data_IF_497598182020
#
_entry.id   IF_497598182020
#
_cell.length_a   1.000
_cell.length_b   1.000
_cell.length_c   1.000
_cell.angle_alpha   90.00
_cell.angle_beta   90.00
_cell.angle_gamma   90.00
#
_symmetry.space_group_name_H-M   'P 1'
#
loop_
_entity.id
_entity.type
_entity.pdbx_description
1 polymer ?
#
# COMPACT_ATOMS: atom_id res chain seq x y z
N UNK A 1 -10.99 -29.50 -0.98
CA UNK A 1 -11.32 -28.16 -1.31
C UNK A 1 -10.12 -26.96 -0.70
N UNK A 2 -9.12 -27.13 -1.97
CA UNK A 2 -8.13 -26.07 -1.23
C UNK A 2 -8.48 -24.33 -1.02
N UNK A 3 -8.82 -24.01 0.32
CA UNK A 3 -8.95 -22.99 0.19
C UNK A 3 -7.92 -21.68 0.05
N UNK A 4 -8.33 -20.77 -1.26
CA UNK A 4 -7.25 -20.26 -1.27
C UNK A 4 -6.97 -19.49 -0.20
N UNK A 5 -5.55 -19.53 -0.03
CA UNK A 5 -4.84 -18.97 1.71
C UNK A 5 -4.87 -17.26 1.24
N UNK A 6 -5.90 -16.69 1.21
CA UNK A 6 -6.17 -15.16 1.20
C UNK A 6 -5.18 -14.28 1.86
N UNK A 7 -3.81 -14.40 1.94
CA UNK A 7 -2.43 -13.89 2.56
C UNK A 7 -2.53 -11.66 2.44
N UNK A 8 -4.05 -11.30 2.53
CA UNK A 8 -3.79 -10.15 2.44
C UNK A 8 -3.50 -9.32 1.19
N UNK A 9 -3.10 -8.59 0.93
CA UNK A 9 -2.71 -7.50 -0.35
C UNK A 9 -1.60 -8.81 -1.19
N UNK A 10 -0.75 -9.36 -0.36
CA UNK A 10 0.00 -9.85 -1.16
C UNK A 10 -0.47 -11.14 -2.39
N UNK A 11 -1.64 -11.67 -2.60
CA UNK A 11 -2.36 -11.87 -3.56
C UNK A 11 -3.14 -11.25 -4.55
N UNK A 12 -3.22 -9.87 -4.57
CA UNK A 12 -4.33 -9.21 -5.06
C UNK A 12 -3.52 -8.74 -6.14
N UNK A 13 -3.61 -8.60 -6.95
CA UNK A 13 -2.94 -8.50 -8.82
C UNK A 13 -2.85 -7.32 -8.73
N UNK A 14 -3.54 -6.62 -8.48
CA UNK A 14 -3.13 -5.07 -8.13
C UNK A 14 -2.91 -3.95 -7.19
N UNK A 15 -1.88 -5.26 -6.85
CA UNK A 15 -0.63 -4.99 -5.50
C UNK A 15 0.49 -5.30 -5.71
N UNK A 16 2.07 -4.62 -6.03
CA UNK A 16 3.10 -5.20 -5.51
C UNK A 16 3.81 -4.62 -4.58
N UNK A 17 4.83 -5.32 -4.09
CA UNK A 17 5.55 -5.07 -2.74
C UNK A 17 6.62 -4.10 -3.17
N UNK A 18 6.62 -2.49 -2.33
CA UNK A 18 8.08 -1.75 -2.21
C UNK A 18 8.60 -2.41 -1.05
N UNK A 19 10.33 -2.85 -1.27
CA UNK A 19 10.61 -3.21 -0.21
C UNK A 19 12.11 -1.82 -0.41
N UNK A 20 12.95 -1.68 1.32
CA UNK A 20 13.47 -1.25 1.35
C UNK A 20 14.50 -1.53 2.86
N UNK A 21 15.80 -0.67 3.19
CA UNK A 21 15.63 -0.94 4.49
C UNK A 21 16.10 0.59 5.21
N UNK A 22 15.37 0.54 6.48
CA UNK A 22 15.82 1.73 7.40
C UNK A 22 16.22 1.59 8.79
N UNK A 23 16.28 2.73 9.61
CA UNK A 23 16.16 2.22 10.53
C UNK A 23 15.47 1.82 11.48
N UNK A 24 15.77 1.22 12.22
CA UNK A 24 15.46 -0.14 13.22
C UNK A 24 14.19 0.75 13.90
N UNK A 25 14.47 1.78 14.67
CA UNK A 25 13.87 2.59 15.60
C UNK A 25 12.76 3.56 14.50
N UNK A 26 12.88 3.88 13.89
CA UNK A 26 11.93 4.24 12.61
C UNK A 26 11.07 3.10 12.12
N UNK A 27 11.08 2.08 11.90
CA UNK A 27 10.44 0.82 11.65
C UNK A 27 9.56 0.25 13.32
N UNK A 28 10.58 0.37 14.45
CA UNK A 28 9.71 0.24 15.40
C UNK A 28 8.28 1.36 15.56
N UNK A 29 8.53 2.90 15.54
CA UNK A 29 7.76 3.54 15.45
C UNK A 29 6.55 3.92 14.62
N UNK A 30 7.08 3.20 13.63
CA UNK A 30 5.93 3.24 12.30
C UNK A 30 4.95 2.37 12.68
N UNK A 31 5.59 1.10 12.65
CA UNK A 31 4.25 -0.08 13.45
C UNK A 31 3.51 0.00 14.29
N UNK A 32 3.92 0.39 15.65
CA UNK A 32 3.72 0.86 17.08
C UNK A 32 2.23 2.04 16.57
N UNK A 33 2.73 2.97 15.91
CA UNK A 33 2.21 4.09 15.25
C UNK A 33 0.65 3.58 14.49
N UNK A 34 0.93 2.88 13.23
CA UNK A 34 0.03 1.95 12.57
C UNK A 34 -1.02 1.52 13.65
N UNK A 35 -0.20 0.32 14.20
CA UNK A 35 -1.28 -0.25 15.87
C UNK A 35 -2.31 0.80 16.82
N UNK A 36 -1.57 1.85 16.78
CA UNK A 36 -2.28 2.55 17.93
C UNK A 36 -3.49 3.72 17.16
N UNK A 37 -3.13 3.31 15.72
CA UNK A 37 -4.47 4.30 14.96
C UNK A 37 -5.36 3.44 14.45
N UNK A 38 -5.22 2.08 14.51
CA UNK A 38 -6.37 1.32 13.68
C UNK A 38 -5.68 1.28 11.99
N UNK A 39 -4.64 1.72 11.80
CA UNK A 39 -4.02 1.41 10.51
C UNK A 39 -3.57 0.04 9.93
N UNK A 40 -3.77 -0.53 8.54
CA UNK A 40 -2.69 -1.31 7.92
C UNK A 40 -0.94 -0.33 7.60
N UNK A 41 0.11 -1.51 8.13
CA UNK A 41 0.99 -0.76 7.32
C UNK A 41 0.93 -0.27 5.59
N UNK A 42 0.17 -1.28 5.28
CA UNK A 42 -0.24 -1.59 3.21
C UNK A 42 -0.92 0.34 3.11
N UNK A 43 -1.82 0.85 3.67
CA UNK A 43 -2.50 1.65 3.97
C UNK A 43 -1.72 2.59 4.30
N UNK A 44 -1.26 2.75 5.21
CA UNK A 44 -0.04 3.68 6.04
C UNK A 44 0.84 4.60 4.51
N UNK A 45 1.13 2.90 4.15
CA UNK A 45 2.68 3.46 2.99
C UNK A 45 1.91 3.87 1.68
N UNK A 46 0.72 3.30 1.41
CA UNK A 46 -0.53 3.94 0.13
C UNK A 46 -0.47 5.51 0.16
N UNK A 47 -0.74 5.75 1.37
CA UNK A 47 -0.87 7.35 1.59
C UNK A 47 0.45 8.17 1.68
N UNK A 48 1.51 7.73 2.29
CA UNK A 48 2.93 8.12 2.07
C UNK A 48 3.26 8.32 1.00
N UNK A 49 3.43 7.17 -0.16
CA UNK A 49 4.35 7.04 -0.87
C UNK A 49 3.06 8.11 -2.09
N UNK A 50 1.72 8.26 -1.86
CA UNK A 50 0.83 9.37 -2.87
C UNK A 50 1.64 10.74 -2.17
N UNK A 51 1.26 10.97 -1.22
CA UNK A 51 1.77 11.98 -0.72
C UNK A 51 3.36 12.71 -1.26
N UNK A 52 4.11 11.81 -1.38
CA UNK A 52 5.57 11.58 -1.88
C UNK A 52 5.66 11.72 -3.37
N UNK A 53 4.94 11.14 -4.21
CA UNK A 53 4.67 11.32 -5.41
C UNK A 53 4.17 12.50 -6.00
N UNK A 54 3.33 13.34 -5.30
CA UNK A 54 2.55 14.37 -5.66
C UNK A 54 3.51 15.36 -5.46
N UNK A 55 4.30 15.65 -4.31
CA UNK A 55 5.30 16.62 -3.93
C UNK A 55 6.37 16.65 -5.06
N UNK A 56 6.56 15.30 -5.21
CA UNK A 56 7.75 15.12 -6.90
C UNK A 56 7.07 15.59 -7.92
N UNK A 57 6.05 16.26 -7.82
CA UNK A 57 4.87 16.62 -9.33
C UNK A 57 4.84 15.34 -10.66
N UNK A 58 4.73 14.01 -9.78
CA UNK A 58 4.20 12.59 -9.96
C UNK A 58 2.54 12.55 -10.23
N UNK A 59 2.06 12.83 -11.55
CA UNK A 59 0.69 12.36 -11.94
C UNK A 59 0.32 11.63 -11.83
N UNK A 60 0.32 11.28 -10.71
CA UNK A 60 -0.78 9.65 -9.82
C UNK A 60 -1.55 9.34 -10.73
N UNK A 61 -2.27 9.86 -11.45
CA UNK A 61 -3.44 9.58 -12.08
C UNK A 61 -3.07 8.77 -13.12
N UNK A 62 -2.06 9.29 -13.77
CA UNK A 62 -1.63 8.41 -14.92
C UNK A 62 -1.30 7.17 -14.94
N UNK A 63 -0.79 6.77 -13.28
CA UNK A 63 -0.46 5.19 -12.77
C UNK A 63 -1.80 4.50 -11.95
N UNK A 64 -2.90 5.05 -11.81
CA UNK A 64 -3.65 4.30 -11.87
C UNK A 64 -4.74 3.72 -12.68
N UNK A 65 -4.93 2.18 -13.19
CA UNK A 65 -5.67 1.60 -13.88
C UNK A 65 -6.97 2.13 -13.36
N UNK A 66 -7.51 2.64 -14.53
CA UNK A 66 -9.04 3.05 -15.19
C UNK A 66 -9.74 1.58 -14.71
N UNK A 67 -10.72 1.87 -13.41
CA UNK A 67 -11.73 0.65 -13.14
C UNK A 67 -12.46 -0.09 -14.62
N UNK A 68 -12.28 -0.99 -14.66
CA UNK A 68 -12.64 -1.51 -16.18
C UNK A 68 -14.25 -1.10 -15.39
N UNK A 69 -14.96 -0.72 -15.99
CA UNK A 69 -16.84 -0.14 -15.86
C UNK A 69 -17.15 -1.76 -16.47
N UNK A 70 -17.53 -2.76 -15.09
CA UNK A 70 -18.21 -3.58 -15.63
C UNK A 70 -19.65 -3.39 -15.73
N UNK A 71 -19.98 -2.80 -16.91
CA UNK A 71 -21.12 -2.79 -17.75
C UNK A 71 -21.79 -4.56 -17.54
N UNK A 72 -22.93 -4.86 -16.93
CA UNK A 72 -23.97 -5.72 -17.61
C UNK A 72 -23.96 -6.47 -16.47
#
# INVERSE_FOLDING_TARGET
MHAKNERGKRGKGDYTQVSGYIPKNLAIAFKTTCAARELTQSEALENLIGEWLEREGVDIEAFTPKQSQKET
#
